data_IF_727302491031
#
_entry.id   IF_727302491031
#
_cell.length_a   1.000
_cell.length_b   1.000
_cell.length_c   1.000
_cell.angle_alpha   90.00
_cell.angle_beta   90.00
_cell.angle_gamma   90.00
#
_symmetry.space_group_name_H-M   'P 1'
#
loop_
_entity.id
_entity.type
_entity.pdbx_description
1 polymer ?
#
# COMPACT_ATOMS: atom_id res chain seq x y z
N UNK A 1 -67.28 -17.62 55.19
CA UNK A 1 -66.49 -17.78 53.62
C UNK A 1 -65.10 -17.41 54.84
N UNK A 2 -63.75 -18.53 54.52
CA UNK A 2 -63.20 -19.06 53.36
C UNK A 2 -62.27 -19.99 53.73
N UNK A 3 -62.78 -21.71 53.68
CA UNK A 3 -61.22 -22.37 53.51
C UNK A 3 -60.11 -22.61 52.82
N UNK A 4 -59.25 -23.28 53.54
CA UNK A 4 -57.55 -23.42 53.39
C UNK A 4 -57.64 -24.54 51.71
N UNK A 5 -56.71 -24.82 51.17
CA UNK A 5 -55.36 -25.27 52.04
C UNK A 5 -54.53 -25.19 50.49
N UNK A 6 -53.51 -24.82 50.88
CA UNK A 6 -51.75 -25.79 50.43
C UNK A 6 -51.88 -25.78 48.74
N UNK A 7 -50.74 -25.25 47.90
CA UNK A 7 -49.54 -25.65 47.28
C UNK A 7 -48.54 -25.42 47.15
N UNK A 8 -47.41 -25.83 47.30
CA UNK A 8 -45.97 -26.06 47.06
C UNK A 8 -45.71 -25.41 45.47
N UNK A 9 -44.06 -24.95 46.13
CA UNK A 9 -43.06 -25.36 45.46
C UNK A 9 -42.84 -24.77 43.64
N UNK A 10 -42.69 -23.10 43.46
CA UNK A 10 -42.09 -22.84 42.29
C UNK A 10 -40.68 -21.99 42.79
N UNK A 11 -39.53 -22.08 43.39
CA UNK A 11 -38.62 -21.44 43.11
C UNK A 11 -37.41 -22.19 42.76
N UNK A 12 -37.18 -22.98 41.74
CA UNK A 12 -36.27 -23.46 40.92
C UNK A 12 -36.55 -23.82 39.81
N UNK A 13 -36.29 -22.55 39.39
CA UNK A 13 -36.20 -22.54 37.45
C UNK A 13 -36.05 -21.33 36.81
N UNK A 14 -34.25 -20.69 38.05
CA UNK A 14 -33.94 -19.46 37.03
C UNK A 14 -31.95 -20.31 37.32
N UNK A 15 -32.13 -20.76 36.64
CA UNK A 15 -30.38 -21.17 35.97
C UNK A 15 -31.00 -22.22 34.47
N UNK A 16 -30.87 -21.82 33.44
CA UNK A 16 -30.55 -21.94 32.55
C UNK A 16 -30.76 -21.31 31.12
N UNK A 17 -29.96 -20.39 31.01
CA UNK A 17 -29.29 -19.35 30.33
C UNK A 17 -28.03 -18.72 29.76
N UNK A 18 -27.44 -19.40 30.54
CA UNK A 18 -25.97 -19.20 30.07
C UNK A 18 -25.51 -19.92 29.70
N UNK A 19 -25.49 -20.44 28.32
CA UNK A 19 -25.09 -21.73 27.97
C UNK A 19 -23.85 -21.12 26.72
N UNK A 20 -23.03 -20.01 26.93
CA UNK A 20 -22.16 -19.29 26.07
C UNK A 20 -20.87 -20.32 25.25
N UNK A 21 -21.35 -21.06 24.65
CA UNK A 21 -20.17 -21.51 24.02
C UNK A 21 -20.06 -20.88 22.63
N UNK A 22 -18.57 -19.96 22.87
CA UNK A 22 -18.17 -19.19 21.88
C UNK A 22 -17.62 -20.56 21.22
N UNK A 23 -17.57 -21.06 19.97
CA UNK A 23 -16.39 -21.39 19.22
C UNK A 23 -15.06 -20.97 19.26
N UNK A 24 -13.80 -21.44 19.73
CA UNK A 24 -12.48 -20.36 19.17
C UNK A 24 -12.22 -21.18 17.78
N UNK A 25 -12.01 -19.71 17.25
CA UNK A 25 -12.17 -19.47 15.85
C UNK A 25 -10.80 -20.61 15.33
N UNK A 26 -11.14 -21.70 14.13
CA UNK A 26 -9.76 -22.60 14.25
C UNK A 26 -8.49 -21.55 13.79
N UNK A 27 -7.37 -22.39 14.38
CA UNK A 27 -5.60 -21.15 14.02
C UNK A 27 -5.40 -21.42 12.59
N UNK A 28 -6.51 -21.77 11.44
CA UNK A 28 -6.19 -21.43 10.12
C UNK A 28 -7.27 -20.04 9.54
N UNK A 29 -8.11 -19.38 10.51
CA UNK A 29 -8.58 -18.27 9.99
C UNK A 29 -7.99 -17.13 10.73
N UNK A 30 -6.72 -17.13 11.57
CA UNK A 30 -5.41 -16.34 11.75
C UNK A 30 -4.84 -15.82 10.59
N UNK A 31 -5.06 -16.89 9.82
CA UNK A 31 -3.99 -16.56 8.45
C UNK A 31 -4.86 -16.05 7.47
N UNK A 32 -5.17 -14.71 7.05
CA UNK A 32 -5.58 -13.40 6.72
C UNK A 32 -4.17 -13.44 5.37
N UNK A 33 -4.70 -13.85 4.06
CA UNK A 33 -3.84 -13.47 3.11
C UNK A 33 -3.91 -12.02 2.77
N UNK A 34 -2.75 -11.40 2.78
CA UNK A 34 -2.79 -10.17 2.96
C UNK A 34 -4.20 -9.50 1.78
N UNK A 35 -4.43 -8.37 2.32
CA UNK A 35 -5.77 -7.09 1.48
C UNK A 35 -5.30 -6.98 0.34
N UNK A 36 -5.02 -7.60 -0.81
CA UNK A 36 -5.01 -6.50 -1.71
C UNK A 36 -6.62 -6.27 -1.92
N UNK A 37 -6.51 -4.79 -2.44
CA UNK A 37 -7.96 -4.33 -3.18
C UNK A 37 -8.79 -5.22 -4.24
N UNK A 38 -10.19 -5.86 -3.48
CA UNK A 38 -10.66 -7.10 -4.53
C UNK A 38 -11.01 -6.68 -5.44
N UNK A 39 -11.13 -5.52 -6.02
CA UNK A 39 -12.21 -4.98 -7.27
C UNK A 39 -11.39 -5.30 -8.55
N UNK A 40 -10.17 -6.04 -8.61
CA UNK A 40 -9.87 -6.05 -9.98
C UNK A 40 -9.33 -7.11 -10.24
N UNK A 41 -9.81 -8.04 -11.13
CA UNK A 41 -9.01 -9.47 -11.49
C UNK A 41 -7.54 -9.17 -11.85
N UNK A 42 -6.55 -9.83 -10.91
CA UNK A 42 -5.05 -10.10 -11.01
C UNK A 42 -4.52 -10.11 -12.60
N UNK A 43 -5.41 -11.33 -13.24
CA UNK A 43 -4.29 -11.23 -14.75
C UNK A 43 -4.98 -9.80 -15.64
N UNK A 44 -6.42 -9.53 -15.49
CA UNK A 44 -6.44 -7.70 -16.74
C UNK A 44 -5.70 -7.13 -15.98
N UNK A 45 -5.38 -6.93 -14.79
CA UNK A 45 -4.51 -5.29 -14.53
C UNK A 45 -2.86 -5.84 -14.94
N UNK A 46 -2.27 -6.75 -14.54
CA UNK A 46 -1.06 -7.30 -15.21
C UNK A 46 -1.26 -7.28 -16.72
N UNK A 47 -1.78 -7.66 -17.30
CA UNK A 47 -1.77 -7.59 -18.70
C UNK A 47 -2.15 -6.42 -19.31
N UNK A 48 -2.86 -5.53 -18.65
CA UNK A 48 -3.69 -3.61 -18.71
C UNK A 48 -2.12 -2.76 -18.70
N UNK A 49 -1.13 -3.76 -17.84
CA UNK A 49 -0.05 -2.71 -17.52
C UNK A 49 0.75 -2.80 -18.27
N UNK A 50 1.50 -4.54 -18.20
CA UNK A 50 2.17 -4.27 -19.65
C UNK A 50 2.18 -3.74 -21.02
N UNK A 51 0.88 -3.20 -21.14
CA UNK A 51 0.13 -2.90 -22.35
C UNK A 51 0.34 -1.09 -22.71
N UNK A 52 0.52 -1.13 -21.67
CA UNK A 52 1.03 0.67 -21.27
C UNK A 52 2.19 1.24 -21.12
N UNK A 53 2.78 0.12 -20.51
CA UNK A 53 4.14 0.65 -20.16
C UNK A 53 5.44 0.37 -21.53
N UNK A 54 5.61 1.55 -21.73
CA UNK A 54 7.38 1.02 -22.88
C UNK A 54 7.48 -0.28 -22.73
N UNK A 55 8.18 -0.58 -23.83
CA UNK A 55 8.85 -2.18 -24.18
C UNK A 55 10.02 -1.98 -23.51
N UNK A 56 10.52 -3.42 -22.42
CA UNK A 56 11.53 -3.10 -21.74
C UNK A 56 11.38 -2.18 -20.34
N UNK A 57 10.33 -1.72 -20.33
CA UNK A 57 9.62 -1.39 -19.23
C UNK A 57 10.09 -2.22 -17.94
N UNK A 58 11.11 -1.80 -16.76
CA UNK A 58 10.99 -2.96 -15.36
C UNK A 58 10.23 -2.10 -13.84
N UNK A 59 9.71 -3.28 -13.85
CA UNK A 59 8.84 -2.59 -12.41
C UNK A 59 9.50 -2.53 -11.38
N UNK A 60 9.93 -1.41 -10.64
CA UNK A 60 10.94 -1.33 -9.13
C UNK A 60 10.04 -1.63 -8.06
N UNK A 61 10.29 -2.49 -7.30
CA UNK A 61 10.52 -2.58 -6.14
C UNK A 61 10.76 -1.88 -4.74
N UNK A 62 10.03 -1.08 -4.05
CA UNK A 62 10.59 -0.19 -2.75
C UNK A 62 11.69 -0.99 -1.76
N UNK A 63 12.61 -0.78 -1.48
CA UNK A 63 13.29 -1.30 -0.81
C UNK A 63 13.04 -1.13 0.71
N UNK A 64 12.43 -0.33 0.86
CA UNK A 64 11.26 0.17 2.55
C UNK A 64 10.56 0.26 2.65
N UNK A 65 9.53 0.41 3.10
CA UNK A 65 7.39 0.13 3.36
C UNK A 65 7.04 -1.40 3.90
N UNK A 66 5.77 -1.46 4.59
CA UNK A 66 5.34 -2.49 4.78
C UNK A 66 5.29 -2.94 3.61
N UNK A 67 5.17 -2.92 2.78
CA UNK A 67 4.34 -3.23 1.68
C UNK A 67 5.86 -4.00 0.44
N UNK A 68 6.39 -4.68 -0.08
CA UNK A 68 7.33 -4.76 -0.68
C UNK A 68 6.29 -5.14 -2.50
N UNK A 69 5.66 -4.25 -2.47
CA UNK A 69 4.93 -4.13 -4.01
C UNK A 69 5.20 -3.47 -4.86
N UNK A 70 5.57 -3.75 -6.19
CA UNK A 70 5.33 -2.97 -7.33
C UNK A 70 4.24 -2.04 -7.91
N UNK A 71 3.44 -2.25 -7.32
CA UNK A 71 2.52 -1.74 -7.31
C UNK A 71 1.39 -1.03 -6.32
N UNK A 72 1.05 0.52 -5.73
CA UNK A 72 0.63 0.38 -4.71
C UNK A 72 -1.05 1.39 -5.47
N UNK A 73 -1.79 1.23 -4.42
CA UNK A 73 -3.41 1.92 -4.69
C UNK A 73 -3.60 2.66 -4.03
N UNK A 74 -4.38 3.48 -4.10
CA UNK A 74 -5.21 4.64 -3.21
C UNK A 74 -5.78 5.54 -4.25
N UNK A 75 -6.85 6.04 -3.62
CA UNK A 75 -7.70 7.30 -4.16
C UNK A 75 -7.31 8.02 -4.33
N UNK A 76 -6.21 8.60 -5.47
CA UNK A 76 -5.18 9.90 -5.72
C UNK A 76 -6.13 10.98 -6.48
N UNK A 77 -7.43 11.10 -7.14
CA UNK A 77 -8.10 11.88 -7.52
C UNK A 77 -9.41 12.49 -6.98
N UNK A 78 -9.89 11.32 -6.13
CA UNK A 78 -10.47 11.83 -5.02
C UNK A 78 -11.99 11.60 -5.65
N UNK A 79 -11.99 10.61 -6.25
CA UNK A 79 -13.81 10.13 -7.00
C UNK A 79 -14.12 8.88 -5.95
N UNK A 80 -13.36 8.36 -5.22
CA UNK A 80 -13.74 7.04 -4.69
C UNK A 80 -13.14 5.84 -5.17
N UNK A 81 -12.44 6.00 -6.32
CA UNK A 81 -11.83 4.67 -7.04
C UNK A 81 -10.73 4.80 -6.61
N UNK A 82 -9.74 4.14 -6.17
CA UNK A 82 -8.38 3.41 -5.85
C UNK A 82 -7.57 3.77 -7.89
N UNK A 83 -6.72 4.66 -7.42
CA UNK A 83 -5.43 4.71 -8.82
C UNK A 83 -4.71 3.61 -8.14
N UNK A 84 -4.10 3.06 -9.87
CA UNK A 84 -2.71 2.44 -9.15
C UNK A 84 -1.41 3.18 -9.63
N UNK A 85 -0.42 2.96 -8.83
CA UNK A 85 0.38 4.15 -8.94
C UNK A 85 1.61 3.37 -9.26
N UNK A 86 2.62 3.30 -10.41
CA UNK A 86 3.48 2.25 -10.21
C UNK A 86 4.96 3.06 -11.16
N UNK A 87 5.71 2.31 -10.46
CA UNK A 87 7.41 2.94 -10.57
C UNK A 87 8.31 1.47 -11.14
N UNK A 88 8.86 2.62 -12.51
CA UNK A 88 9.39 1.42 -13.44
C UNK A 88 10.38 2.14 -14.21
N UNK A 89 12.14 1.45 -14.51
CA UNK A 89 13.25 1.98 -15.42
C UNK A 89 12.54 1.36 -17.01
N UNK A 90 12.58 2.26 -17.21
CA UNK A 90 12.82 2.54 -18.68
C UNK A 90 14.25 2.83 -19.57
N UNK A 91 13.74 1.37 -20.36
CA UNK A 91 15.42 0.94 -21.12
C UNK A 91 15.78 1.38 -22.26
N UNK A 92 15.19 2.79 -22.11
CA UNK A 92 15.84 3.80 -23.88
C UNK A 92 17.40 4.11 -23.68
N UNK A 93 18.10 3.72 -24.75
CA UNK A 93 19.66 3.33 -24.98
C UNK A 93 19.40 4.93 -25.68
N UNK A 94 20.36 6.06 -24.94
CA UNK A 94 21.36 5.68 -24.03
C UNK A 94 21.94 5.44 -22.56
N UNK A 95 20.97 6.07 -22.05
CA UNK A 95 20.28 6.44 -20.13
C UNK A 95 18.88 5.79 -19.68
N UNK A 96 19.01 4.64 -18.67
CA UNK A 96 17.99 3.87 -18.14
C UNK A 96 17.45 5.83 -17.38
N UNK A 97 16.37 5.87 -17.59
CA UNK A 97 15.26 6.26 -16.86
C UNK A 97 14.19 5.94 -15.77
N UNK A 98 14.18 6.44 -14.59
CA UNK A 98 13.34 6.62 -13.75
C UNK A 98 12.07 6.94 -13.53
N UNK A 99 10.77 6.21 -13.52
CA UNK A 99 9.18 6.66 -14.02
C UNK A 99 8.58 6.30 -13.13
N UNK A 100 7.60 7.16 -12.59
CA UNK A 100 6.29 6.76 -11.76
C UNK A 100 5.29 7.00 -13.06
N UNK A 101 4.05 6.21 -12.72
CA UNK A 101 2.69 6.50 -13.57
C UNK A 101 1.57 6.45 -12.75
N UNK A 102 0.58 7.03 -12.47
CA UNK A 102 -0.11 7.02 -12.15
C UNK A 102 -1.56 6.86 -13.13
N UNK A 103 -1.91 5.53 -12.86
CA UNK A 103 -3.12 4.82 -13.88
C UNK A 103 -4.91 4.93 -13.18
N UNK A 104 -5.20 4.97 -14.07
CA UNK A 104 -7.10 5.23 -13.76
C UNK A 104 -7.93 3.88 -14.41
N UNK A 105 -8.59 3.35 -14.19
CA UNK A 105 -9.32 2.45 -14.69
C UNK A 105 -11.01 3.40 -15.13
N UNK A 106 -11.17 3.60 -16.37
CA UNK A 106 -11.88 4.24 -17.40
C UNK A 106 -13.12 3.30 -18.05
N UNK A 107 -14.08 3.22 -17.78
CA UNK A 107 -15.01 1.73 -18.68
C UNK A 107 -13.96 0.44 -18.91
N UNK A 108 -13.68 -0.06 -17.26
CA UNK A 108 -13.14 -0.84 -17.04
C UNK A 108 -11.55 -1.05 -17.85
N UNK A 109 -11.33 -0.26 -18.70
CA UNK A 109 -10.08 -0.13 -18.81
C UNK A 109 -9.03 0.78 -18.93
N UNK A 110 -8.01 0.14 -18.20
CA UNK A 110 -6.93 1.24 -17.71
C UNK A 110 -6.11 1.92 -18.77
N UNK A 111 -5.68 3.18 -17.90
CA UNK A 111 -4.53 4.54 -18.95
C UNK A 111 -4.17 4.83 -18.02
N UNK A 112 -3.18 5.29 -18.57
CA UNK A 112 -2.07 6.40 -17.55
C UNK A 112 -2.77 7.92 -17.50
N UNK A 113 -3.28 8.49 -16.20
CA UNK A 113 -3.54 9.92 -16.19
C UNK A 113 -2.74 10.71 -15.57
N UNK A 114 -1.40 10.04 -15.25
CA UNK A 114 -0.41 11.35 -14.78
C UNK A 114 1.10 10.88 -14.41
N UNK A 115 2.27 11.22 -14.85
CA UNK A 115 3.32 10.73 -15.16
C UNK A 115 4.27 11.49 -14.04
N UNK A 116 5.24 10.82 -13.61
CA UNK A 116 6.66 11.73 -13.19
C UNK A 116 7.93 11.53 -13.31
N UNK A 117 8.82 11.81 -13.76
CA UNK A 117 10.26 11.51 -13.83
C UNK A 117 11.18 11.44 -12.74
N UNK A 118 11.44 10.31 -12.01
CA UNK A 118 12.44 9.88 -11.21
C UNK A 118 14.01 10.48 -11.22
N UNK A 119 14.35 10.28 -9.91
CA UNK A 119 15.80 10.74 -10.19
C UNK A 119 16.49 9.64 -9.37
N UNK A 120 17.46 9.83 -9.63
CA UNK A 120 19.05 8.95 -9.17
C UNK A 120 19.15 7.34 -9.42
N UNK A 121 18.82 6.17 -8.84
CA UNK A 121 19.62 4.91 -9.37
C UNK A 121 18.54 3.66 -8.99
N UNK A 122 17.50 4.20 -8.15
CA UNK A 122 16.35 3.31 -7.98
C UNK A 122 14.93 4.01 -6.89
N UNK A 123 14.11 3.40 -6.36
CA UNK A 123 13.02 3.47 -5.68
C UNK A 123 13.55 3.11 -3.94
N UNK A 124 13.43 3.86 -3.20
CA UNK A 124 13.71 3.69 -1.90
C UNK A 124 12.33 3.30 -1.28
N UNK A 125 11.02 3.90 -1.29
CA UNK A 125 9.99 4.42 -0.68
C UNK A 125 9.06 4.78 -1.30
N UNK A 126 7.59 4.14 -1.33
CA UNK A 126 6.54 4.28 -2.21
C UNK A 126 5.53 4.04 -1.20
N UNK A 127 4.62 5.35 -0.77
CA UNK A 127 3.03 5.05 -0.22
C UNK A 127 2.26 5.79 -1.27
N UNK A 128 1.13 5.99 -1.11
CA UNK A 128 -0.27 6.62 -1.41
C UNK A 128 -0.97 6.80 -0.43
N UNK A 129 -1.43 7.51 0.49
CA UNK A 129 -1.88 7.59 1.48
C UNK A 129 -2.80 8.85 1.88
N UNK A 130 -3.81 9.28 2.19
CA UNK A 130 -4.19 10.68 2.56
C UNK A 130 -3.28 11.19 4.19
N UNK A 131 -2.48 11.83 3.82
CA UNK A 131 -1.38 11.93 5.02
C UNK A 131 -2.25 13.48 5.64
N UNK A 132 -2.45 14.06 4.76
CA UNK A 132 -3.18 15.58 5.09
C UNK A 132 -4.56 16.09 5.73
N UNK A 133 -5.17 14.69 5.07
CA UNK A 133 -6.58 14.41 5.88
C UNK A 133 -7.69 15.00 5.30
N UNK A 134 -7.92 15.32 3.86
CA UNK A 134 -8.77 15.91 3.27
C UNK A 134 -9.44 14.98 2.37
N UNK A 135 -9.26 13.61 2.49
CA UNK A 135 -10.01 12.45 1.97
C UNK A 135 -9.13 12.72 0.69
N UNK A 136 -8.09 12.83 -0.05
CA UNK A 136 -7.55 12.55 -1.39
C UNK A 136 -5.88 12.13 -0.87
N UNK A 137 -5.80 11.47 -1.75
CA UNK A 137 -4.10 10.39 -1.10
C UNK A 137 -3.43 11.33 -2.21
N UNK A 138 -2.45 11.61 -1.49
CA UNK A 138 -0.93 11.67 -1.08
C UNK A 138 -0.34 10.96 -1.95
N UNK A 139 0.80 11.09 -3.19
CA UNK A 139 2.19 9.93 -3.84
C UNK A 139 3.18 10.34 -2.88
N UNK A 140 3.89 9.45 -2.40
CA UNK A 140 4.96 9.59 -1.72
C UNK A 140 6.19 8.94 -2.42
N UNK A 141 6.90 9.36 -3.22
CA UNK A 141 8.18 8.65 -4.00
C UNK A 141 9.26 8.90 -3.47
N UNK A 142 9.99 8.29 -2.68
CA UNK A 142 11.63 8.06 -1.99
C UNK A 142 12.24 7.69 -3.11
N UNK A 143 13.47 8.25 -3.20
CA UNK A 143 14.24 7.99 -4.46
C UNK A 143 15.36 7.58 -4.19
N UNK A 144 16.41 6.54 -4.46
CA UNK A 144 18.12 6.28 -3.83
C UNK A 144 18.39 7.20 -5.03
N UNK A 145 19.60 7.77 -4.08
CA UNK A 145 20.44 9.01 -4.93
C UNK A 145 22.09 8.45 -4.96
N UNK A 146 22.09 6.99 -4.46
CA UNK A 146 23.34 6.45 -4.32
C UNK A 146 24.19 7.14 -3.31
N UNK A 147 25.01 7.49 -3.27
CA UNK A 147 26.45 7.83 -2.11
C UNK A 147 25.62 9.58 -1.72
N UNK A 148 24.58 10.02 -2.39
CA UNK A 148 23.84 11.19 -2.26
C UNK A 148 22.53 11.09 -1.61
N UNK A 149 22.67 9.63 -0.97
CA UNK A 149 21.13 9.11 0.24
C UNK A 149 20.25 9.05 -0.38
N UNK A 150 18.96 9.71 0.12
CA UNK A 150 17.93 9.53 -0.25
C UNK A 150 16.86 10.62 -0.39
N UNK A 151 16.18 10.81 -1.80
CA UNK A 151 15.43 11.86 -1.55
C UNK A 151 13.34 11.59 -1.83
N UNK A 152 12.87 12.58 -1.10
CA UNK A 152 11.56 12.20 -1.39
C UNK A 152 10.94 13.33 -2.31
N UNK A 153 10.20 12.60 -2.90
CA UNK A 153 9.22 13.91 -3.76
C UNK A 153 7.95 13.50 -3.48
N UNK A 154 6.90 14.39 -3.23
CA UNK A 154 5.45 14.02 -2.94
C UNK A 154 4.57 14.89 -3.88
N UNK A 155 3.74 14.23 -4.22
CA UNK A 155 2.70 14.49 -5.26
C UNK A 155 1.26 14.59 -4.76
N UNK A 156 0.41 15.48 -5.19
CA UNK A 156 -1.07 15.84 -4.76
C UNK A 156 -1.60 16.00 -6.55
N UNK A 157 -2.81 15.31 -6.66
CA UNK A 157 -3.74 15.57 -7.69
C UNK A 157 -4.62 17.03 -7.29
N UNK A 158 -4.08 17.93 -8.66
CA UNK A 158 -4.55 19.14 -8.42
C UNK A 158 -5.06 19.69 -10.00
N UNK A 159 -6.42 20.66 -10.18
CA UNK A 159 -6.93 20.58 -11.44
C UNK A 159 -7.13 19.80 -12.48
N UNK A 160 -6.80 18.67 -12.08
CA UNK A 160 -7.23 17.28 -12.79
C UNK A 160 -5.65 16.75 -13.54
N UNK A 161 -4.68 17.08 -12.66
CA UNK A 161 -3.04 16.93 -12.88
C UNK A 161 -2.39 16.76 -12.03
N UNK A 162 -1.52 15.65 -11.97
CA UNK A 162 -0.48 15.41 -10.84
C UNK A 162 0.28 16.53 -10.89
N UNK A 163 0.67 16.91 -9.59
CA UNK A 163 1.57 18.27 -9.54
C UNK A 163 2.25 17.66 -8.49
N UNK A 164 4.00 18.14 -8.63
CA UNK A 164 4.78 17.88 -7.52
C UNK A 164 4.37 19.13 -6.12
N UNK A 165 4.42 18.61 -5.30
CA UNK A 165 4.25 19.68 -4.31
C UNK A 165 5.51 19.49 -3.11
N UNK A 166 6.11 18.80 -3.03
CA UNK A 166 7.04 18.06 -2.31
C UNK A 166 8.53 17.73 -2.88
N UNK A 167 9.40 18.12 -1.96
CA UNK A 167 10.90 17.23 -2.22
C UNK A 167 12.09 17.85 -0.85
N UNK A 168 11.78 16.77 -0.81
CA UNK A 168 13.12 16.59 1.06
C UNK A 168 13.72 15.16 0.84
N UNK A 169 15.32 15.67 1.06
CA UNK A 169 16.18 14.71 1.76
C UNK A 169 15.55 13.89 3.02
N UNK A 170 15.75 12.31 3.00
CA UNK A 170 15.13 11.97 4.20
C UNK A 170 16.58 11.00 4.36
N UNK A 171 16.81 10.16 5.60
CA UNK A 171 18.08 9.79 5.13
C UNK A 171 18.29 8.51 5.97
N UNK A 172 18.36 7.46 5.61
CA UNK A 172 19.20 5.88 5.94
C UNK A 172 20.12 6.75 6.96
N UNK A 173 20.62 6.50 8.35
CA UNK A 173 21.78 6.83 8.90
C UNK A 173 22.84 6.26 8.16
N UNK A 174 24.38 7.65 8.85
CA UNK A 174 26.01 6.97 8.03
C UNK A 174 25.86 5.65 8.62
N UNK A 175 25.96 4.75 7.57
CA UNK A 175 27.06 3.54 7.66
C UNK A 175 27.52 2.91 8.73
N UNK A 176 26.79 2.54 9.63
CA UNK A 176 27.36 1.93 11.10
C UNK A 176 27.83 0.47 10.91
N UNK A 177 28.79 0.86 10.84
CA UNK A 177 30.00 -0.10 11.60
C UNK A 177 31.58 -0.22 10.61
N UNK A 178 32.08 0.20 11.56
CA UNK A 178 34.03 -0.18 11.32
C UNK A 178 33.66 -1.52 12.06
N UNK A 179 34.35 -2.46 11.23
CA UNK A 179 35.16 -3.82 11.12
C UNK A 179 36.54 -3.53 10.73
N UNK A 180 37.09 -2.90 11.46
CA UNK A 180 38.47 -2.21 11.68
C UNK A 180 39.18 -3.91 10.97
N UNK A 181 39.72 -4.62 10.14
CA UNK A 181 40.30 -5.38 10.27
C UNK A 181 41.64 -5.16 10.46
N UNK A 182 41.90 -5.30 11.73
CA UNK A 182 43.66 -5.67 12.44
C UNK A 182 43.78 -6.99 13.20
N UNK A 183 44.46 -7.62 12.04
CA UNK A 183 44.97 -8.64 11.49
C UNK A 183 46.51 -8.64 12.95
N UNK A 184 46.57 -9.22 13.61
CA UNK A 184 47.54 -9.60 14.60
C UNK A 184 47.09 -11.33 15.03
N UNK A 185 47.93 -12.19 14.47
CA UNK A 185 48.71 -13.24 15.14
C UNK A 185 49.38 -12.95 16.79
#
# INVERSE_FOLDING_TARGET
>A
MLSRPLKAGIIISVIWLTGGCGMPAAPIDLIKPPVSHESVPKDSFHTALQALLPEGARLLIPRQGDKFQAVSFGDVDGDGVDEAVVVYEESSRPEKSLRASVLKQHDAAWRIVGDAKGIGYGIDYVRVADDNGDGISEIMLGWSLGAGGTGMDTYEWKNNVLTLTGKKGYGSPPDGDAVRNQSTQ
#
